data_IF_322343062967
#
_entry.id   IF_322343062967
#
_cell.length_a   1.000
_cell.length_b   1.000
_cell.length_c   1.000
_cell.angle_alpha   90.00
_cell.angle_beta   90.00
_cell.angle_gamma   90.00
#
_symmetry.space_group_name_H-M   'P 1'
#
loop_
_entity.id
_entity.type
_entity.pdbx_description
1 polymer ?
#
# COMPACT_ATOMS: atom_id res chain seq x y z
N UNK A 1 -71.36 -38.74 -4.92
CA UNK A 1 -71.63 -38.26 -4.05
C UNK A 1 -70.54 -36.65 -4.03
N UNK A 2 -71.00 -35.49 -4.43
CA UNK A 2 -70.37 -34.20 -4.15
C UNK A 2 -69.04 -33.78 -3.38
N UNK A 3 -68.18 -33.26 -4.44
CA UNK A 3 -68.81 -32.30 -4.83
C UNK A 3 -67.45 -31.18 -4.89
N UNK A 4 -67.34 -29.97 -5.92
CA UNK A 4 -66.51 -29.12 -5.89
C UNK A 4 -65.25 -28.60 -6.06
N UNK A 5 -65.04 -27.61 -6.96
CA UNK A 5 -63.76 -26.74 -7.08
C UNK A 5 -63.28 -25.66 -6.36
N UNK A 6 -62.25 -25.65 -6.26
CA UNK A 6 -61.92 -24.17 -6.41
C UNK A 6 -60.49 -23.70 -6.23
N UNK A 7 -59.65 -23.48 -7.08
CA UNK A 7 -59.06 -22.11 -7.18
C UNK A 7 -58.32 -21.51 -6.01
N UNK A 8 -57.23 -20.93 -6.03
CA UNK A 8 -56.96 -19.86 -6.62
C UNK A 8 -55.46 -19.94 -6.49
N UNK A 9 -54.95 -19.50 -7.69
CA UNK A 9 -53.32 -18.73 -7.80
C UNK A 9 -52.39 -17.67 -6.74
N UNK A 10 -51.50 -18.24 -6.28
CA UNK A 10 -50.16 -17.04 -6.53
C UNK A 10 -49.23 -17.07 -6.24
N UNK A 11 -48.22 -16.23 -6.93
CA UNK A 11 -46.88 -15.82 -6.75
C UNK A 11 -45.77 -16.88 -6.69
N UNK A 12 -44.76 -17.01 -7.60
CA UNK A 12 -43.40 -16.10 -7.99
C UNK A 12 -42.32 -16.52 -6.69
N UNK A 13 -41.99 -17.02 -7.00
CA UNK A 13 -40.14 -16.68 -6.98
C UNK A 13 -39.19 -17.47 -7.90
N UNK A 14 -38.58 -16.60 -8.62
CA UNK A 14 -37.47 -17.24 -9.39
C UNK A 14 -36.28 -17.06 -7.61
N UNK A 15 -36.10 -17.58 -7.13
CA UNK A 15 -34.65 -17.68 -6.55
C UNK A 15 -33.22 -18.31 -7.22
N UNK A 16 -33.22 -17.83 -8.33
CA UNK A 16 -31.28 -18.02 -8.31
C UNK A 16 -30.76 -17.37 -7.03
N UNK A 17 -30.07 -18.76 -5.85
CA UNK A 17 -29.28 -18.28 -4.62
C UNK A 17 -27.92 -18.64 -4.94
N UNK A 18 -27.47 -17.29 -5.81
CA UNK A 18 -26.14 -16.73 -5.15
C UNK A 18 -26.27 -15.86 -4.51
N UNK A 19 -25.39 -15.68 -2.94
CA UNK A 19 -24.80 -14.42 -2.68
C UNK A 19 -23.32 -15.06 -2.68
N UNK A 20 -23.02 -14.51 -4.24
CA UNK A 20 -22.03 -13.86 -4.16
C UNK A 20 -21.01 -13.69 -2.66
N UNK A 21 -19.99 -14.22 -2.01
CA UNK A 21 -18.89 -14.15 -1.33
C UNK A 21 -17.82 -13.82 -2.71
N UNK A 22 -17.85 -12.61 -3.58
CA UNK A 22 -16.83 -12.15 -4.13
C UNK A 22 -15.93 -10.84 -4.20
N UNK A 23 -16.06 -10.78 -2.20
CA UNK A 23 -15.06 -9.42 -1.68
C UNK A 23 -14.21 -9.65 -1.23
N UNK A 24 -13.26 -10.72 -1.71
CA UNK A 24 -11.66 -10.95 -0.85
C UNK A 24 -10.48 -11.21 -1.90
N UNK A 25 -10.80 -11.49 -3.29
CA UNK A 25 -10.13 -12.36 -3.76
C UNK A 25 -9.99 -11.60 -5.19
N UNK A 26 -10.76 -10.63 -5.84
CA UNK A 26 -10.70 -9.72 -6.92
C UNK A 26 -9.98 -8.86 -7.03
N UNK A 27 -9.31 -8.21 -5.84
CA UNK A 27 -8.27 -6.37 -6.29
C UNK A 27 -7.08 -7.66 -6.55
N UNK A 28 -6.43 -8.42 -6.41
CA UNK A 28 -5.15 -9.22 -6.25
C UNK A 28 -4.69 -9.30 -7.79
N UNK A 29 -5.63 -8.70 -9.18
CA UNK A 29 -5.27 -9.65 -9.90
C UNK A 29 -4.96 -8.55 -11.19
N UNK A 30 -4.16 -7.43 -10.84
CA UNK A 30 -3.17 -6.96 -11.66
C UNK A 30 -1.93 -7.00 -11.64
N UNK A 31 -1.62 -8.34 -12.58
CA UNK A 31 -0.17 -8.28 -12.82
C UNK A 31 0.47 -8.71 -11.35
N UNK A 32 0.32 -9.48 -10.85
CA UNK A 32 1.38 -10.85 -10.26
C UNK A 32 2.24 -9.77 -9.29
N UNK A 33 2.06 -8.60 -8.31
CA UNK A 33 2.10 -7.74 -7.04
C UNK A 33 1.43 -7.60 -6.02
N UNK A 34 1.86 -8.44 -5.16
CA UNK A 34 1.35 -7.80 -3.88
C UNK A 34 2.16 -7.18 -2.94
N UNK A 35 1.13 -6.67 -2.27
CA UNK A 35 1.40 -5.33 -1.19
C UNK A 35 3.06 -5.81 -0.64
N UNK A 36 2.94 -7.12 -0.30
CA UNK A 36 4.05 -7.67 0.31
C UNK A 36 5.47 -8.20 -0.42
N UNK A 37 5.02 -8.62 -1.77
CA UNK A 37 6.37 -8.34 -2.48
C UNK A 37 7.07 -6.76 -2.81
N UNK A 38 5.81 -5.77 -3.02
CA UNK A 38 6.57 -4.29 -3.24
C UNK A 38 7.08 -4.05 -1.52
N UNK A 39 6.64 -4.54 -0.49
CA UNK A 39 7.35 -4.06 0.43
C UNK A 39 8.41 -4.59 1.28
N UNK A 40 8.83 -6.16 0.53
CA UNK A 40 9.65 -6.76 0.47
C UNK A 40 10.78 -5.80 -0.32
N UNK A 41 10.89 -5.47 -1.37
CA UNK A 41 11.73 -5.11 -2.52
C UNK A 41 11.91 -3.89 -1.77
N UNK A 42 11.44 -2.71 -1.53
CA UNK A 42 11.34 -1.66 -0.58
C UNK A 42 12.65 -1.60 0.20
N UNK A 43 11.72 -3.04 1.26
CA UNK A 43 13.05 -3.09 2.55
C UNK A 43 14.01 -3.42 1.74
N UNK A 44 14.11 -4.52 1.03
CA UNK A 44 15.70 -4.80 0.14
C UNK A 44 16.22 -3.88 -0.44
N UNK A 45 16.07 -2.88 -0.72
CA UNK A 45 16.41 -1.47 -1.52
C UNK A 45 16.80 -0.92 -0.12
N UNK A 46 16.51 -0.46 0.42
CA UNK A 46 16.89 0.59 2.00
C UNK A 46 17.84 0.01 2.64
N UNK A 47 17.76 -1.51 2.94
CA UNK A 47 18.69 -2.16 4.10
C UNK A 47 20.17 -2.18 3.25
N UNK A 48 20.49 -2.18 1.74
CA UNK A 48 21.72 -1.89 1.66
C UNK A 48 22.28 -0.34 2.24
N UNK A 49 21.45 1.05 2.25
CA UNK A 49 21.25 2.28 2.33
C UNK A 49 21.65 2.44 3.96
N UNK A 50 22.51 2.67 4.66
CA UNK A 50 23.28 2.64 6.47
C UNK A 50 22.65 4.16 6.59
N UNK A 51 22.04 5.16 5.68
CA UNK A 51 22.40 6.53 6.25
C UNK A 51 20.07 6.81 6.55
N UNK A 52 19.44 5.53 5.85
CA UNK A 52 18.09 5.49 6.30
C UNK A 52 17.61 4.38 7.35
N UNK A 53 16.71 5.19 8.55
CA UNK A 53 16.25 5.32 9.92
C UNK A 53 15.05 4.63 9.69
N UNK A 54 14.34 4.54 8.70
CA UNK A 54 12.46 4.35 8.41
C UNK A 54 12.15 4.75 7.42
N UNK A 55 11.33 3.96 7.42
CA UNK A 55 10.33 3.86 5.85
C UNK A 55 8.67 3.70 6.26
N UNK A 56 8.30 4.42 5.87
CA UNK A 56 6.71 3.77 6.21
C UNK A 56 6.03 4.59 4.83
N UNK A 57 5.16 3.81 4.37
CA UNK A 57 4.10 4.16 3.25
C UNK A 57 3.04 4.68 3.52
N UNK A 58 2.79 5.55 2.84
CA UNK A 58 1.02 6.73 3.53
C UNK A 58 0.39 6.37 1.92
N UNK A 59 0.39 5.85 0.72
CA UNK A 59 -0.56 6.20 -0.22
C UNK A 59 -1.32 5.05 -0.10
N UNK A 60 -2.27 5.47 -0.53
CA UNK A 60 -3.61 4.54 -0.73
C UNK A 60 -3.16 2.62 -0.98
N UNK A 61 -1.87 2.47 -1.67
CA UNK A 61 -1.87 1.52 -2.11
C UNK A 61 -1.31 0.57 -0.43
N UNK A 62 -0.66 1.24 0.21
CA UNK A 62 -0.40 0.58 1.96
C UNK A 62 -1.72 0.50 2.40
N UNK A 63 -2.62 1.22 2.20
CA UNK A 63 -3.81 1.22 2.92
C UNK A 63 -4.71 -0.21 2.20
N UNK A 64 -4.70 -0.59 1.08
CA UNK A 64 -5.46 -1.66 0.31
C UNK A 64 -6.51 -0.66 -0.51
N UNK A 65 -6.68 0.58 -0.38
CA UNK A 65 -7.67 1.24 -0.79
C UNK A 65 -7.75 0.87 -2.73
N UNK A 66 -8.56 2.01 -3.31
CA UNK A 66 -8.41 1.83 -4.98
C UNK A 66 -7.56 2.86 -5.76
N UNK A 67 -7.19 3.62 -5.40
CA UNK A 67 -6.33 4.74 -6.17
C UNK A 67 -4.75 4.22 -6.04
N UNK A 68 -4.62 3.03 -5.89
CA UNK A 68 -3.29 1.96 -5.89
C UNK A 68 -1.57 3.55 -5.81
N UNK A 69 -1.96 4.10 -5.52
CA UNK A 69 -0.93 5.59 -5.01
C UNK A 69 0.33 4.59 -4.10
N UNK A 70 1.27 4.85 -4.56
CA UNK A 70 2.55 4.28 -3.89
C UNK A 70 3.40 5.70 -2.82
N UNK A 71 2.63 5.87 -1.87
CA UNK A 71 4.38 7.21 -1.49
C UNK A 71 4.71 6.50 -0.61
N UNK A 72 5.43 6.67 -0.15
CA UNK A 72 6.24 7.03 1.08
C UNK A 72 7.38 7.74 1.32
N UNK A 73 7.65 7.85 2.65
CA UNK A 73 8.24 9.04 3.66
C UNK A 73 9.37 7.99 3.85
N UNK A 74 10.43 8.43 3.78
CA UNK A 74 11.74 7.82 4.23
C UNK A 74 11.98 9.17 5.49
N UNK A 75 12.83 8.65 6.37
CA UNK A 75 13.35 9.46 7.20
C UNK A 75 14.87 8.95 7.39
N UNK A 76 15.85 9.92 7.28
CA UNK A 76 16.92 9.77 7.04
C UNK A 76 18.25 10.17 7.93
N UNK A 77 19.17 9.21 8.64
CA UNK A 77 20.06 9.99 9.68
C UNK A 77 21.28 10.05 9.18
N UNK A 78 21.91 11.19 8.72
CA UNK A 78 23.08 11.31 8.46
C UNK A 78 23.89 12.85 8.60
N UNK A 79 24.77 12.92 8.49
CA UNK A 79 25.87 14.42 8.58
C UNK A 79 24.91 15.10 6.93
N UNK A 80 24.67 16.45 7.23
CA UNK A 80 24.21 17.77 6.91
C UNK A 80 25.27 17.51 5.57
N UNK A 81 26.35 17.52 5.57
CA UNK A 81 27.31 17.60 4.20
C UNK A 81 26.95 16.65 3.49
N UNK A 82 26.38 15.16 4.10
CA UNK A 82 26.37 14.03 3.59
C UNK A 82 24.74 13.90 2.99
N UNK A 83 23.99 15.00 3.20
CA UNK A 83 22.68 15.39 3.22
C UNK A 83 22.05 15.29 1.63
N UNK A 84 23.04 15.45 0.90
CA UNK A 84 22.62 15.70 -0.69
C UNK A 84 22.73 14.46 -1.59
N UNK A 85 23.98 14.10 -1.06
CA UNK A 85 24.87 13.13 -1.89
C UNK A 85 23.98 11.75 -0.97
N UNK A 86 23.35 11.35 0.06
CA UNK A 86 22.74 10.28 0.65
C UNK A 86 21.04 10.33 0.14
N UNK A 87 20.64 11.44 -0.30
CA UNK A 87 19.39 11.74 -0.77
C UNK A 87 19.32 11.75 -2.35
N UNK A 88 20.20 11.79 -2.88
CA UNK A 88 20.16 11.62 -4.48
C UNK A 88 20.44 9.82 -4.94
N UNK A 89 21.47 9.53 -3.62
CA UNK A 89 21.56 7.99 -3.52
C UNK A 89 19.85 7.50 -3.70
N UNK A 90 19.45 7.74 -2.46
CA UNK A 90 18.25 6.89 -2.26
C UNK A 90 17.20 7.10 -3.01
N UNK A 91 17.01 8.38 -3.40
CA UNK A 91 16.05 8.50 -5.05
C UNK A 91 16.50 7.42 -6.34
N UNK A 92 17.83 7.32 -6.52
CA UNK A 92 18.49 6.51 -7.66
C UNK A 92 18.15 5.15 -7.04
N UNK A 93 18.23 4.67 -6.17
CA UNK A 93 17.98 3.32 -5.78
C UNK A 93 16.36 3.51 -5.88
N UNK A 94 15.17 3.81 -5.56
CA UNK A 94 13.95 3.80 -5.71
C UNK A 94 13.13 4.24 -7.04
N UNK A 95 14.18 5.00 -7.84
CA UNK A 95 13.96 4.92 -9.36
C UNK A 95 13.90 3.94 -9.80
N UNK A 96 14.89 2.82 -9.40
CA UNK A 96 15.25 1.33 -10.21
C UNK A 96 14.04 0.29 -10.22
N UNK A 97 13.25 0.57 -8.43
CA UNK A 97 11.85 0.04 -7.98
C UNK A 97 10.99 0.48 -9.00
N UNK A 98 10.66 1.49 -9.35
CA UNK A 98 9.76 2.29 -10.54
C UNK A 98 9.82 1.59 -11.60
N UNK A 99 10.93 1.51 -12.71
CA UNK A 99 11.21 0.39 -13.61
C UNK A 99 11.08 -0.72 -13.03
N UNK A 100 11.00 -1.49 -11.45
CA UNK A 100 10.92 -2.99 -11.66
C UNK A 100 9.24 -2.74 -11.71
N UNK A 101 8.47 -1.78 -11.26
CA UNK A 101 7.34 -2.24 -10.61
C UNK A 101 6.05 -1.43 -11.85
N UNK A 102 7.06 -0.82 -12.51
CA UNK A 102 5.91 0.16 -13.42
C UNK A 102 5.16 0.82 -13.30
N UNK A 103 5.38 1.57 -11.95
CA UNK A 103 4.34 2.35 -11.31
C UNK A 103 5.56 3.68 -10.47
N UNK A 104 4.66 4.42 -10.56
CA UNK A 104 5.81 6.09 -10.02
C UNK A 104 5.38 5.52 -8.28
N UNK A 105 6.38 6.19 -7.98
CA UNK A 105 6.83 5.89 -6.21
C UNK A 105 7.14 7.25 -5.73
N UNK A 106 5.95 8.06 -5.24
CA UNK A 106 6.20 9.35 -4.68
C UNK A 106 6.97 9.38 -3.52
N UNK A 107 8.51 10.15 -3.39
CA UNK A 107 9.09 10.02 -2.32
C UNK A 107 9.18 10.97 -1.73
N UNK A 108 9.04 11.34 -0.06
CA UNK A 108 9.14 12.56 0.53
C UNK A 108 10.67 11.61 1.68
N UNK A 109 11.11 12.75 1.65
CA UNK A 109 12.41 12.77 2.27
C UNK A 109 12.65 13.35 3.79
N UNK A 110 12.95 13.08 4.60
CA UNK A 110 12.82 14.09 5.65
C UNK A 110 14.25 13.25 7.52
N UNK A 111 14.69 14.20 7.51
CA UNK A 111 15.14 13.95 8.70
C UNK A 111 14.51 13.49 9.92
N UNK A 112 15.03 13.06 11.15
CA UNK A 112 14.45 12.37 12.08
C UNK A 112 13.48 13.52 12.66
N UNK A 113 13.97 15.03 12.68
CA UNK A 113 13.73 16.48 13.50
C UNK A 113 12.52 16.55 12.48
N UNK A 114 12.78 16.64 10.89
CA UNK A 114 11.29 17.10 10.49
C UNK A 114 10.14 16.45 10.96
N UNK A 115 10.70 15.10 10.85
CA UNK A 115 9.47 13.60 11.14
C UNK A 115 8.97 14.30 12.25
N UNK A 116 9.70 14.39 13.47
CA UNK A 116 9.02 14.47 14.91
C UNK A 116 7.93 15.99 14.58
N UNK A 117 8.10 16.86 14.10
CA UNK A 117 7.45 18.12 13.69
C UNK A 117 5.67 17.71 12.82
N UNK A 118 5.90 16.72 12.43
CA UNK A 118 4.66 15.72 11.92
C UNK A 118 4.28 16.76 10.55
N UNK A 119 4.75 16.66 9.59
CA UNK A 119 4.69 17.19 8.36
C UNK A 119 3.74 16.93 7.48
N UNK A 120 3.43 15.93 7.58
CA UNK A 120 2.19 15.25 6.79
C UNK A 120 1.06 15.31 7.55
N UNK A 121 -0.04 15.72 6.71
CA UNK A 121 -1.67 15.73 7.15
C UNK A 121 -2.08 14.22 7.41
N UNK A 122 -1.67 13.00 6.87
CA UNK A 122 -1.74 11.60 7.39
C UNK A 122 -0.88 11.06 8.20
N UNK A 123 -0.18 11.90 9.50
CA UNK A 123 0.84 11.26 10.22
C UNK A 123 0.19 10.23 11.35
N UNK A 124 -0.92 10.31 10.97
CA UNK A 124 -1.83 9.00 11.85
C UNK A 124 -1.92 7.74 10.91
N UNK A 125 -2.09 7.39 9.67
CA UNK A 125 -2.35 6.92 9.19
C UNK A 125 -0.58 5.64 8.30
N UNK A 126 0.39 6.14 8.73
CA UNK A 126 1.87 5.79 8.07
C UNK A 126 1.69 4.19 8.86
N UNK A 127 1.88 3.56 7.40
CA UNK A 127 2.25 1.95 7.75
C UNK A 127 3.68 1.80 7.71
N UNK A 128 3.81 1.24 8.51
CA UNK A 128 5.78 0.91 8.49
C UNK A 128 5.44 0.00 7.43
N UNK A 129 6.86 0.25 6.84
CA UNK A 129 7.74 -0.65 5.88
C UNK A 129 9.01 -1.74 6.53
N UNK A 130 9.87 -0.38 6.74
CA UNK A 130 11.21 -0.98 7.49
C UNK A 130 11.34 0.44 8.39
N UNK A 131 12.32 -0.62 9.44
CA UNK A 131 13.06 0.35 10.44
C UNK A 131 14.09 -0.31 11.17
N UNK A 132 15.21 0.63 10.52
CA UNK A 132 16.82 0.23 10.82
C UNK A 132 16.93 -0.16 12.31
N UNK A 133 17.84 -1.46 12.59
CA UNK A 133 17.96 -2.07 13.98
C UNK A 133 19.11 -0.44 14.72
N UNK A 134 18.69 -0.18 15.84
CA UNK A 134 19.68 0.17 16.54
C UNK A 134 20.72 0.04 16.54
N UNK A 135 21.91 1.15 15.87
CA UNK A 135 23.25 1.00 15.81
C UNK A 135 24.44 1.11 17.11
#
# INVERSE_FOLDING_TARGET
MRGQQKNIASKTKLAFSTPMRSQGLFIAMISGLTIEKLRMEIRSTVESLPFVQAVWGFGSYFRGETSRDIDLLVIVNCPIDELLHNTKTLRHAIAKLEDTFDQPIDLLIVTPTEFFERPLRDMDQLVMVYLADEK
#
